data_IF_802634946130
#
_entry.id   IF_802634946130
#
_cell.length_a   1.000
_cell.length_b   1.000
_cell.length_c   1.000
_cell.angle_alpha   90.00
_cell.angle_beta   90.00
_cell.angle_gamma   90.00
#
_symmetry.space_group_name_H-M   'P 1'
#
loop_
_entity.id
_entity.type
_entity.pdbx_description
1 polymer ?
#
# COMPACT_ATOMS: atom_id res chain seq x y z
N UNK A 1 -7.65 -6.71 10.87
CA UNK A 1 -8.87 -6.74 9.87
C UNK A 1 -8.59 -5.56 8.93
N UNK A 2 -8.88 -4.15 9.40
CA UNK A 2 -8.98 -2.98 8.74
C UNK A 2 -7.47 -3.11 7.68
N UNK A 3 -6.35 -2.90 7.84
CA UNK A 3 -5.52 -3.48 7.18
C UNK A 3 -4.96 -4.14 6.44
N UNK A 4 -5.08 -5.55 7.23
CA UNK A 4 -4.75 -6.90 6.38
C UNK A 4 -5.84 -7.71 5.77
N UNK A 5 -7.28 -7.58 6.20
CA UNK A 5 -8.18 -7.57 5.42
C UNK A 5 -9.06 -6.91 4.08
N UNK A 6 -8.60 -5.14 4.28
CA UNK A 6 -9.11 -4.27 4.28
C UNK A 6 -10.54 -4.22 4.27
N UNK A 7 -10.95 -4.80 5.45
CA UNK A 7 -12.06 -5.04 6.31
C UNK A 7 -12.70 -3.39 6.09
N UNK A 8 -14.42 -3.21 5.97
CA UNK A 8 -14.95 -1.76 5.64
C UNK A 8 -15.48 -2.01 7.01
N UNK A 9 -16.08 -2.66 7.81
CA UNK A 9 -16.97 -2.56 8.98
C UNK A 9 -15.79 -2.47 10.20
N UNK A 10 -14.83 -2.60 10.37
CA UNK A 10 -13.33 -2.53 10.92
C UNK A 10 -12.94 -0.91 10.59
N UNK A 11 -12.68 -0.72 9.44
CA UNK A 11 -12.45 0.15 9.16
C UNK A 11 -13.87 1.65 9.94
N UNK A 12 -14.99 1.18 9.81
CA UNK A 12 -15.90 2.44 10.01
C UNK A 12 -15.54 2.36 11.91
N UNK A 13 -15.68 1.09 12.47
CA UNK A 13 -15.32 0.98 14.06
C UNK A 13 -14.42 2.13 14.19
N UNK A 14 -13.18 2.21 13.67
CA UNK A 14 -11.72 2.95 14.04
C UNK A 14 -12.45 4.38 13.50
N UNK A 15 -13.17 4.70 12.70
CA UNK A 15 -13.68 5.95 11.91
C UNK A 15 -14.70 6.39 13.53
N UNK A 16 -15.20 5.81 13.81
CA UNK A 16 -16.39 5.82 14.66
C UNK A 16 -15.82 6.17 16.02
N UNK A 17 -15.08 5.12 16.65
CA UNK A 17 -14.12 5.44 17.76
C UNK A 17 -13.40 6.80 17.73
N UNK A 18 -12.54 6.93 16.72
CA UNK A 18 -11.27 8.21 16.83
C UNK A 18 -12.32 9.29 16.42
N UNK A 19 -12.90 9.43 15.50
CA UNK A 19 -14.06 10.72 15.21
C UNK A 19 -13.16 11.33 13.97
N UNK A 20 -13.93 11.60 12.79
CA UNK A 20 -13.71 12.04 11.78
C UNK A 20 -12.85 13.14 11.39
N UNK A 21 -13.09 14.20 12.78
CA UNK A 21 -12.08 15.26 12.87
C UNK A 21 -10.76 15.19 13.37
N UNK A 22 -10.81 14.11 14.28
CA UNK A 22 -9.38 14.12 14.84
C UNK A 22 -8.60 12.82 14.13
N UNK A 23 -8.78 12.08 13.07
CA UNK A 23 -8.38 11.20 12.14
C UNK A 23 -7.40 12.82 11.24
N UNK A 24 -8.74 13.51 10.65
CA UNK A 24 -8.51 14.72 9.97
C UNK A 24 -7.03 15.39 10.53
N UNK A 25 -7.41 15.75 11.91
CA UNK A 25 -6.10 16.81 12.58
C UNK A 25 -5.29 15.90 12.42
N UNK A 26 -4.79 14.99 12.99
CA UNK A 26 -3.47 13.87 13.21
C UNK A 26 -3.06 13.63 11.42
N UNK A 27 -3.72 13.90 10.48
CA UNK A 27 -3.72 13.56 8.67
C UNK A 27 -2.49 14.79 8.56
N UNK A 28 -3.39 16.05 9.02
CA UNK A 28 -2.29 17.14 8.78
C UNK A 28 -0.85 17.50 9.52
N UNK A 29 -1.18 17.32 11.18
CA UNK A 29 -0.02 17.05 11.91
C UNK A 29 0.86 16.41 11.41
N UNK A 30 0.84 15.36 10.90
CA UNK A 30 1.77 13.97 10.34
C UNK A 30 2.41 14.96 8.76
N UNK A 31 1.69 16.11 8.40
CA UNK A 31 2.59 16.62 7.05
C UNK A 31 2.05 16.24 5.41
N UNK A 32 0.59 15.55 5.91
CA UNK A 32 -0.14 14.82 4.83
C UNK A 32 -1.03 15.62 4.38
N UNK A 33 -0.69 17.34 3.75
CA UNK A 33 -1.80 18.16 3.34
C UNK A 33 -2.77 17.93 2.22
N UNK A 34 -2.41 17.21 1.35
CA UNK A 34 -3.24 16.59 0.43
C UNK A 34 -4.43 15.11 0.85
N UNK A 35 -4.09 15.15 2.09
CA UNK A 35 -5.10 13.71 2.60
C UNK A 35 -5.92 14.26 3.42
N UNK A 36 -7.41 13.68 2.87
CA UNK A 36 -8.49 14.04 3.83
C UNK A 36 -9.60 12.78 3.54
N UNK A 37 -10.33 12.30 5.01
CA UNK A 37 -11.13 11.42 4.88
C UNK A 37 -12.20 12.28 4.97
N UNK A 38 -13.16 12.04 4.08
CA UNK A 38 -14.30 12.32 3.79
C UNK A 38 -15.43 12.40 4.81
N UNK A 39 -15.54 11.02 4.79
CA UNK A 39 -16.87 10.27 5.54
C UNK A 39 -16.51 8.64 5.52
N UNK A 40 -17.15 8.22 7.09
CA UNK A 40 -16.98 6.77 6.88
C UNK A 40 -17.66 6.01 5.46
N UNK A 41 -17.42 4.81 5.38
CA UNK A 41 -17.60 3.80 4.24
C UNK A 41 -19.22 3.56 4.18
N UNK A 42 -19.52 3.84 3.43
CA UNK A 42 -21.20 3.94 3.01
C UNK A 42 -21.23 2.58 1.76
N UNK A 43 -22.72 1.57 2.36
CA UNK A 43 -22.51 0.40 2.16
C UNK A 43 -23.87 0.41 0.94
N UNK A 44 -24.51 1.09 1.12
CA UNK A 44 -25.80 1.16 0.51
C UNK A 44 -25.51 2.54 -0.65
N UNK A 45 -25.17 2.66 -0.75
CA UNK A 45 -24.12 4.51 -1.86
C UNK A 45 -23.06 4.43 -2.07
N UNK A 46 -22.97 5.03 -3.23
CA UNK A 46 -21.70 5.50 -3.35
C UNK A 46 -21.06 6.75 -3.16
N UNK A 47 -20.55 6.97 -1.83
CA UNK A 47 -19.35 8.34 -1.73
C UNK A 47 -17.98 8.49 -1.91
N UNK A 48 -17.64 9.51 -1.75
CA UNK A 48 -16.29 9.55 -1.60
C UNK A 48 -15.38 9.24 -0.56
N UNK A 49 -15.00 8.28 0.08
CA UNK A 49 -14.40 7.82 0.99
C UNK A 49 -13.23 8.95 1.58
N UNK A 50 -12.37 9.36 0.72
CA UNK A 50 -11.32 10.45 1.22
C UNK A 50 -10.54 10.76 -0.13
N UNK A 51 -9.36 11.94 -0.34
CA UNK A 51 -8.54 11.81 -0.93
C UNK A 51 -7.21 11.81 -0.49
N UNK A 52 -6.31 11.27 -1.46
CA UNK A 52 -5.08 11.31 -1.26
C UNK A 52 -4.13 11.67 -2.57
N UNK A 53 -3.06 12.17 -2.41
CA UNK A 53 -1.84 11.89 -3.67
C UNK A 53 -0.84 10.67 -3.51
N UNK A 54 -0.55 10.69 -4.38
CA UNK A 54 0.93 9.82 -4.59
C UNK A 54 2.11 9.85 -3.48
N UNK A 55 2.19 11.24 -3.42
CA UNK A 55 3.27 11.74 -2.97
C UNK A 55 2.48 11.83 -1.41
N UNK A 56 1.89 11.91 -0.56
CA UNK A 56 1.65 11.97 0.30
C UNK A 56 1.61 10.38 0.88
N UNK A 57 1.50 9.52 0.28
CA UNK A 57 1.30 8.15 0.31
C UNK A 57 2.38 7.03 0.32
N UNK A 58 3.20 7.59 -0.30
CA UNK A 58 4.62 7.55 -0.47
C UNK A 58 5.51 8.08 1.08
N UNK A 59 4.85 9.08 0.99
CA UNK A 59 5.59 9.75 2.75
C UNK A 59 4.85 8.89 3.47
N UNK A 60 3.89 8.57 4.27
CA UNK A 60 3.59 7.79 4.96
C UNK A 60 4.27 6.44 4.77
N UNK A 61 4.73 5.87 4.12
CA UNK A 61 5.45 4.21 3.94
C UNK A 61 7.09 4.62 4.18
N UNK A 62 7.44 5.87 3.54
CA UNK A 62 8.94 6.10 3.78
C UNK A 62 9.31 6.43 5.26
N UNK A 63 7.88 7.44 5.91
CA UNK A 63 8.05 7.41 7.46
C UNK A 63 7.64 6.02 8.46
N UNK A 64 7.22 5.06 7.89
CA UNK A 64 7.56 3.82 8.71
C UNK A 64 8.19 3.12 8.48
N UNK A 65 8.80 3.32 7.56
CA UNK A 65 9.99 2.71 7.00
C UNK A 65 11.38 2.96 7.54
N UNK A 66 11.44 4.13 7.83
CA UNK A 66 12.39 5.19 8.65
C UNK A 66 12.18 5.06 9.98
N UNK A 67 11.10 4.68 10.53
CA UNK A 67 10.58 4.70 12.00
C UNK A 67 10.04 6.14 12.72
N UNK A 68 9.69 6.50 11.73
CA UNK A 68 9.51 8.27 11.99
C UNK A 68 8.07 8.61 12.03
N UNK A 69 7.57 7.75 12.10
CA UNK A 69 5.24 8.01 11.90
C UNK A 69 5.46 8.12 13.39
N UNK A 70 5.10 8.86 13.81
CA UNK A 70 4.72 9.11 15.65
C UNK A 70 5.77 9.07 16.52
N UNK A 71 6.55 7.63 15.79
CA UNK A 71 7.21 6.82 17.16
C UNK A 71 8.08 6.10 16.86
N UNK A 72 9.08 5.74 16.67
CA UNK A 72 10.05 4.35 16.47
C UNK A 72 8.70 3.21 16.25
N UNK A 73 8.48 2.21 17.78
CA UNK A 73 7.64 1.82 18.48
C UNK A 73 6.24 1.28 17.24
N UNK A 74 5.63 3.03 17.47
CA UNK A 74 4.30 2.51 16.39
C UNK A 74 4.79 2.55 14.99
N UNK A 75 5.56 3.00 14.45
CA UNK A 75 6.28 3.17 13.13
C UNK A 75 6.43 1.37 12.77
N UNK A 76 7.37 0.76 13.55
CA UNK A 76 7.87 -0.91 13.77
C UNK A 76 6.30 -1.70 13.85
N UNK A 77 5.09 -1.25 14.50
CA UNK A 77 3.84 -2.12 15.13
C UNK A 77 2.87 -1.74 13.65
N UNK A 78 2.92 -0.56 12.97
CA UNK A 78 2.67 -0.30 11.45
C UNK A 78 3.36 -1.29 10.65
N UNK A 79 4.45 -1.37 10.81
CA UNK A 79 5.21 -2.43 9.72
C UNK A 79 4.69 -3.80 9.42
N UNK A 80 4.79 -4.05 10.76
CA UNK A 80 4.30 -5.36 11.06
C UNK A 80 2.73 -5.80 10.61
N UNK A 81 2.12 -5.17 11.06
CA UNK A 81 0.50 -5.16 10.23
C UNK A 81 0.45 -5.09 8.74
N UNK A 82 1.06 -4.39 8.05
CA UNK A 82 1.60 -3.54 6.55
C UNK A 82 1.54 -5.32 6.26
N UNK A 83 2.74 -5.89 7.02
CA UNK A 83 3.35 -7.22 6.09
C UNK A 83 2.73 -8.14 6.17
N UNK A 84 1.60 -7.91 6.79
CA UNK A 84 0.65 -9.33 7.13
C UNK A 84 -0.68 -8.73 5.67
N UNK A 85 -0.31 -8.21 5.14
CA UNK A 85 -1.56 -7.56 3.80
C UNK A 85 -1.71 -9.01 2.62
N UNK A 86 -2.92 -9.15 2.72
CA UNK A 86 -3.50 -10.06 2.23
C UNK A 86 -3.41 -10.10 1.03
N UNK A 87 -3.78 -9.05 0.25
CA UNK A 87 -4.35 -8.89 -1.48
C UNK A 87 -3.21 -8.20 -2.14
N UNK A 88 -2.79 -9.41 -2.75
CA UNK A 88 -1.96 -9.41 -4.01
C UNK A 88 -1.88 -9.29 -4.96
N UNK A 89 -2.52 -8.08 -5.33
CA UNK A 89 -3.51 -8.18 -6.34
C UNK A 89 -2.77 -6.83 -7.59
N UNK A 90 -1.77 -5.84 -7.13
CA UNK A 90 -0.80 -4.99 -8.24
C UNK A 90 0.79 -5.39 -7.60
N UNK A 91 1.37 -5.06 -6.38
CA UNK A 91 2.23 -4.64 -5.79
C UNK A 91 3.01 -6.37 -6.82
N UNK A 92 2.77 -6.95 -5.87
CA UNK A 92 3.53 -8.32 -5.68
C UNK A 92 2.63 -9.41 -6.83
N UNK A 93 1.97 -9.38 -7.62
CA UNK A 93 1.11 -10.00 -8.45
C UNK A 93 2.40 -11.06 -9.22
N UNK A 94 2.66 -9.92 -10.04
CA UNK A 94 4.02 -10.62 -10.53
C UNK A 94 5.47 -11.10 -10.41
N UNK A 95 5.24 -11.02 -8.78
CA UNK A 95 6.73 -11.05 -8.44
C UNK A 95 6.86 -12.82 -8.30
N UNK A 96 7.94 -13.10 -8.48
CA UNK A 96 7.78 -14.84 -8.45
C UNK A 96 7.44 -15.22 -6.86
N UNK A 97 6.74 -16.33 -7.04
CA UNK A 97 6.57 -17.29 -5.60
C UNK A 97 7.36 -17.00 -4.92
N UNK A 98 8.65 -17.70 -4.90
CA UNK A 98 9.76 -18.25 -4.08
C UNK A 98 10.28 -16.94 -3.56
N UNK A 99 10.09 -15.96 -4.15
CA UNK A 99 10.88 -14.70 -3.30
C UNK A 99 9.71 -14.20 -1.98
N UNK A 100 8.49 -14.19 -2.21
CA UNK A 100 7.52 -13.91 -0.87
C UNK A 100 7.53 -15.10 -0.21
N UNK A 101 7.87 -16.25 -0.70
CA UNK A 101 7.08 -17.52 0.29
C UNK A 101 8.25 -18.86 0.78
N UNK A 102 8.86 -18.37 2.14
CA UNK A 102 10.08 -18.74 1.90
C UNK A 102 9.72 -20.34 3.37
N UNK A 103 8.43 -20.47 3.13
CA UNK A 103 8.44 -21.35 4.12
C UNK A 103 8.39 -22.78 3.85
N UNK A 104 7.65 -23.09 2.74
CA UNK A 104 7.98 -24.20 1.58
C UNK A 104 9.60 -24.38 1.11
N UNK A 105 10.33 -23.77 1.57
CA UNK A 105 11.77 -24.00 1.00
C UNK A 105 12.53 -24.00 2.13
N UNK A 106 12.40 -23.40 3.32
CA UNK A 106 12.88 -23.55 4.64
C UNK A 106 14.08 -21.76 4.73
N UNK A 107 13.89 -21.63 3.45
CA UNK A 107 14.95 -20.46 2.57
C UNK A 107 14.76 -18.81 3.98
N UNK A 108 15.75 -18.21 3.89
CA UNK A 108 15.45 -16.87 4.30
C UNK A 108 14.55 -15.93 3.28
N UNK A 109 13.80 -15.26 3.57
CA UNK A 109 12.94 -14.23 2.98
C UNK A 109 13.73 -12.94 2.43
N UNK A 110 13.70 -13.24 0.82
CA UNK A 110 14.73 -12.50 0.32
C UNK A 110 13.73 -11.01 0.04
N UNK A 111 12.76 -11.15 0.29
CA UNK A 111 12.34 -10.36 -0.15
C UNK A 111 11.09 -10.54 0.50
N UNK A 112 10.40 -9.17 1.13
CA UNK A 112 9.11 -8.98 1.96
C UNK A 112 8.51 -7.80 1.54
N UNK A 113 6.97 -7.28 1.55
CA UNK A 113 6.21 -6.51 1.45
C UNK A 113 5.35 -6.02 2.20
N UNK A 114 5.62 -4.50 2.69
CA UNK A 114 4.60 -4.02 3.60
C UNK A 114 3.46 -2.76 2.94
N UNK A 115 2.61 -3.40 2.36
CA UNK A 115 1.78 -2.31 1.79
C UNK A 115 -0.07 -2.26 1.90
N UNK A 116 -0.93 -1.50 1.49
CA UNK A 116 -1.85 -1.57 1.72
C UNK A 116 -2.59 -1.20 0.02
N UNK A 117 -3.31 -1.95 -0.47
CA UNK A 117 -4.51 -1.91 -1.76
C UNK A 117 -5.78 -0.72 -1.58
N UNK A 118 -6.29 -0.75 -2.73
CA UNK A 118 -7.62 -0.03 -2.43
C UNK A 118 -7.86 0.12 -3.74
N UNK A 119 -9.61 -0.39 -3.49
CA UNK A 119 -10.19 -0.86 -5.06
C UNK A 119 -11.66 -0.23 -5.22
N UNK A 120 -11.83 0.38 -5.48
CA UNK A 120 -13.62 0.88 -6.14
C UNK A 120 -13.38 0.92 -7.37
N UNK A 121 -14.95 1.21 -8.05
CA UNK A 121 -15.32 1.77 -9.21
C UNK A 121 -14.23 2.55 -9.91
N UNK A 122 -13.45 2.28 -10.97
CA UNK A 122 -13.24 3.22 -11.77
C UNK A 122 -11.95 3.65 -11.11
N UNK A 123 -11.34 2.78 -9.86
CA UNK A 123 -9.83 3.40 -9.08
C UNK A 123 -9.69 1.93 -8.48
N UNK A 124 -8.29 1.88 -8.74
CA UNK A 124 -7.20 1.04 -8.42
C UNK A 124 -5.69 1.21 -8.10
N UNK A 125 -5.62 1.68 -6.29
CA UNK A 125 -4.17 1.75 -5.83
C UNK A 125 -3.89 0.56 -5.09
N UNK A 126 -2.41 0.84 -5.56
CA UNK A 126 -1.46 -0.07 -4.42
C UNK A 126 -0.17 0.93 -3.78
N UNK A 127 0.40 0.69 -2.61
CA UNK A 127 1.15 1.22 -2.07
C UNK A 127 2.17 0.56 -1.21
N UNK A 128 3.13 0.79 -0.70
CA UNK A 128 4.27 0.11 0.42
C UNK A 128 5.56 0.27 0.38
N UNK A 129 6.33 -0.86 1.13
CA UNK A 129 7.42 -0.72 1.59
C UNK A 129 7.99 -2.15 0.81
N UNK A 130 9.08 -2.11 -0.04
CA UNK A 130 9.33 -3.40 -0.66
C UNK A 130 10.78 -3.46 -0.28
N UNK A 131 11.24 -4.29 0.80
CA UNK A 131 12.80 -5.18 0.44
C UNK A 131 13.03 -6.16 0.25
N UNK A 132 14.23 -6.02 -0.45
CA UNK A 132 15.00 -6.30 -1.31
C UNK A 132 16.51 -6.86 -0.21
N UNK A 133 17.36 -7.65 -0.82
CA UNK A 133 18.93 -7.89 -0.33
C UNK A 133 19.69 -6.79 -0.33
N UNK A 134 19.39 -5.91 -1.51
CA UNK A 134 20.11 -4.45 -1.43
C UNK A 134 19.52 -2.79 -0.82
N UNK A 135 18.65 -3.37 -0.24
CA UNK A 135 17.34 -2.15 0.32
C UNK A 135 16.24 -2.34 0.36
N UNK A 136 15.81 -0.88 0.78
CA UNK A 136 14.20 -0.85 0.92
C UNK A 136 13.97 0.30 0.00
N UNK A 137 12.68 0.30 -0.77
CA UNK A 137 12.49 1.33 -1.45
C UNK A 137 10.39 1.30 -1.27
N UNK A 138 10.47 2.34 -1.59
CA UNK A 138 9.06 2.71 -1.38
C UNK A 138 8.18 2.46 -2.51
N UNK A 139 7.14 2.18 -3.74
CA UNK A 139 6.08 2.22 -4.52
C UNK A 139 4.92 2.62 -4.33
N UNK A 140 4.57 3.75 -5.15
CA UNK A 140 2.80 4.09 -4.87
C UNK A 140 2.86 3.69 -6.17
N UNK A 141 1.41 2.81 -6.85
CA UNK A 141 1.13 3.26 -7.89
C UNK A 141 -0.62 3.58 -7.87
N UNK A 142 -1.45 4.62 -8.33
CA UNK A 142 -2.15 5.16 -8.17
C UNK A 142 -3.08 5.40 -9.57
N UNK A 143 -4.12 4.37 -9.90
CA UNK A 143 -5.12 4.97 -11.39
C UNK A 143 -6.52 5.17 -10.60
N UNK A 144 -7.07 6.21 -11.84
CA UNK A 144 -8.29 6.43 -11.84
C UNK A 144 -9.41 6.95 -12.72
N UNK A 145 -10.16 6.65 -13.01
CA UNK A 145 -11.09 7.49 -14.65
C UNK A 145 -10.76 6.01 -15.56
N UNK A 146 -10.90 5.07 -15.01
CA UNK A 146 -10.77 3.82 -16.46
C UNK A 146 -12.15 3.45 -16.70
N UNK A 147 -12.55 2.90 -17.61
CA UNK A 147 -13.63 2.12 -18.01
C UNK A 147 -13.61 0.98 -17.60
N UNK A 148 -13.60 0.03 -16.45
CA UNK A 148 -12.91 -1.05 -16.18
C UNK A 148 -14.33 -2.11 -14.83
N UNK A 149 -14.56 -2.87 -14.85
CA UNK A 149 -15.57 -3.62 -14.37
C UNK A 149 -14.86 -4.47 -13.24
N UNK A 150 -15.37 -3.94 -12.25
CA UNK A 150 -14.76 -4.74 -10.75
C UNK A 150 -14.69 -6.43 -10.89
N UNK A 151 -15.79 -6.72 -12.12
CA UNK A 151 -15.75 -8.04 -12.20
C UNK A 151 -15.09 -9.14 -12.60
N UNK A 152 -13.94 -8.59 -13.45
CA UNK A 152 -12.73 -8.44 -14.11
C UNK A 152 -11.83 -9.70 -12.69
N UNK A 153 -10.87 -10.78 -12.74
CA UNK A 153 -9.79 -10.82 -11.75
C UNK A 153 -8.69 -9.85 -12.39
N UNK A 154 -8.61 -9.82 -13.67
CA UNK A 154 -7.12 -8.84 -13.71
C UNK A 154 -7.47 -8.23 -14.52
N UNK A 155 -7.99 -6.37 -13.94
CA UNK A 155 -8.26 -5.51 -14.71
C UNK A 155 -7.06 -4.47 -15.54
N UNK A 156 -7.03 -4.32 -16.37
CA UNK A 156 -6.03 -3.81 -17.24
C UNK A 156 -5.19 -2.71 -16.28
N UNK A 157 -5.36 -1.82 -15.55
CA UNK A 157 -5.14 -0.89 -14.07
C UNK A 157 -4.31 -2.11 -13.26
N UNK A 158 -4.54 -3.16 -12.99
CA UNK A 158 -4.02 -3.88 -11.76
C UNK A 158 -2.87 -4.39 -12.54
N UNK A 159 -3.07 -5.33 -13.79
CA UNK A 159 -2.03 -5.89 -14.76
C UNK A 159 -0.73 -5.42 -15.28
N UNK A 160 -0.85 -3.65 -15.69
CA UNK A 160 -0.47 -2.92 -15.61
C UNK A 160 0.49 -2.45 -14.59
N UNK A 161 -0.06 -1.86 -13.44
CA UNK A 161 0.94 -1.87 -12.12
C UNK A 161 1.28 -2.40 -11.82
N UNK A 162 1.23 -4.25 -11.81
CA UNK A 162 1.80 -5.25 -11.74
C UNK A 162 3.18 -5.56 -12.45
N UNK A 163 2.97 -5.00 -13.20
CA UNK A 163 4.11 -5.24 -14.49
C UNK A 163 5.25 -4.13 -13.89
N UNK A 164 5.29 -2.71 -13.93
CA UNK A 164 5.44 -2.01 -13.38
C UNK A 164 6.61 -2.10 -12.41
N UNK A 165 5.68 -2.66 -11.12
CA UNK A 165 6.14 -3.22 -10.11
C UNK A 165 7.30 -4.40 -10.11
N UNK A 166 7.02 -5.12 -10.70
CA UNK A 166 8.10 -6.40 -11.37
C UNK A 166 9.27 -5.83 -11.94
N UNK A 167 9.09 -4.80 -13.45
CA UNK A 167 10.11 -4.25 -13.77
C UNK A 167 11.27 -3.21 -12.61
N UNK A 168 10.51 -2.35 -11.66
CA UNK A 168 11.28 -2.45 -10.69
C UNK A 168 12.46 -2.79 -9.99
N UNK A 169 11.55 -4.00 -9.62
CA UNK A 169 12.20 -4.85 -9.06
C UNK A 169 13.37 -5.45 -9.64
N UNK A 170 12.87 -6.03 -11.11
CA UNK A 170 14.15 -6.79 -11.83
C UNK A 170 15.37 -5.82 -12.12
N UNK A 171 15.03 -4.13 -12.01
CA UNK A 171 16.35 -3.15 -12.26
C UNK A 171 17.15 -3.46 -11.02
N UNK A 172 16.69 -3.68 -9.80
CA UNK A 172 16.81 -3.21 -8.63
C UNK A 172 17.96 -4.48 -8.65
N UNK A 173 17.38 -5.70 -8.11
CA UNK A 173 17.87 -6.54 -8.16
C UNK A 173 18.99 -7.23 -9.37
N UNK A 174 18.96 -6.56 -10.74
CA UNK A 174 20.22 -6.45 -11.22
C UNK A 174 21.05 -5.72 -11.28
N UNK A 175 20.59 -4.36 -10.44
CA UNK A 175 21.54 -3.50 -10.44
C UNK A 175 22.76 -4.17 -9.23
N UNK A 176 22.37 -4.81 -8.34
CA UNK A 176 22.78 -4.98 -6.94
C UNK A 176 21.87 -3.45 -5.74
N UNK A 177 20.78 -2.68 -6.40
CA UNK A 177 20.41 -1.79 -5.63
C UNK A 177 21.34 -0.01 -5.93
N UNK A 178 22.18 -1.23 -6.84
CA UNK A 178 22.90 0.52 -7.29
C UNK A 178 22.08 1.14 -8.68
N UNK A 179 21.76 2.04 -8.73
CA UNK A 179 20.37 2.70 -9.51
C UNK A 179 21.56 3.80 -10.29
N UNK A 180 21.98 3.55 -11.12
CA UNK A 180 22.38 4.84 -12.29
C UNK A 180 21.15 5.55 -12.91
N UNK A 181 20.66 6.70 -12.37
CA UNK A 181 20.38 7.49 -12.51
C UNK A 181 21.13 8.61 -13.53
N UNK A 182 20.99 8.17 -14.91
CA UNK A 182 22.18 9.48 -15.99
C UNK A 182 20.91 10.75 -15.71
#
# INVERSE_FOLDING_TARGET
>A
MMIICSDNIATNMIIDYLGLDTINACIRELGFGHTVLHNPLHFDRYDKLGTTTPRDYAALFAQVAKGTLVSKEASAAMLGIFRQQHYNTMLTHDFPQFYLDCEETGEPELIWVASKSGSMNACRNDGGIIHTPYGEYVIVLMNKEFHDIIEYNDPPAMVYGARVSRMILDQILACEGKLYLK
#
